data_IF_863494960841
#
_entry.id   IF_863494960841
#
_cell.length_a   1.000
_cell.length_b   1.000
_cell.length_c   1.000
_cell.angle_alpha   90.00
_cell.angle_beta   90.00
_cell.angle_gamma   90.00
#
_symmetry.space_group_name_H-M   'P 1'
#
loop_
_entity.id
_entity.type
_entity.pdbx_description
1 polymer ?
#
# COMPACT_ATOMS: atom_id res chain seq x y z
N UNK A 1 9.63 -23.71 -35.15
CA UNK A 1 10.09 -21.94 -35.17
C UNK A 1 9.36 -21.50 -34.38
N UNK A 2 8.43 -21.31 -33.37
CA UNK A 2 7.20 -20.85 -32.69
C UNK A 2 7.98 -21.17 -31.38
N UNK A 3 8.71 -21.91 -30.97
CA UNK A 3 9.52 -22.43 -29.42
C UNK A 3 10.89 -21.19 -29.58
N UNK A 4 11.56 -20.74 -29.76
CA UNK A 4 12.56 -19.86 -29.79
C UNK A 4 12.37 -18.12 -29.37
N UNK A 5 10.61 -17.57 -30.02
CA UNK A 5 10.43 -16.00 -29.39
C UNK A 5 10.00 -15.51 -28.52
N UNK A 6 9.65 -16.83 -27.65
CA UNK A 6 9.65 -16.07 -26.23
C UNK A 6 11.04 -16.35 -24.98
N UNK A 7 12.22 -16.51 -26.14
CA UNK A 7 13.37 -16.91 -25.36
C UNK A 7 14.21 -15.30 -24.99
N UNK A 8 13.41 -14.42 -25.02
CA UNK A 8 14.41 -13.10 -25.41
C UNK A 8 13.48 -12.24 -24.47
N UNK A 9 12.49 -12.40 -23.45
CA UNK A 9 11.92 -11.16 -23.40
C UNK A 9 12.67 -10.76 -21.66
N UNK A 10 13.77 -9.70 -21.48
CA UNK A 10 14.00 -9.37 -20.25
C UNK A 10 13.52 -9.61 -19.27
N UNK A 11 13.55 -9.19 -18.11
CA UNK A 11 12.58 -8.97 -17.01
C UNK A 11 12.17 -7.47 -17.11
N UNK A 12 13.70 -6.72 -17.30
CA UNK A 12 13.20 -5.17 -17.32
C UNK A 12 11.97 -4.65 -18.38
N UNK A 13 11.92 -5.49 -19.86
CA UNK A 13 10.88 -5.55 -20.88
C UNK A 13 9.48 -5.47 -19.86
N UNK A 14 9.62 -6.79 -19.16
CA UNK A 14 8.25 -7.05 -18.39
C UNK A 14 7.68 -6.13 -17.81
N UNK A 15 9.25 -5.14 -16.76
CA UNK A 15 8.64 -4.29 -16.00
C UNK A 15 7.97 -3.04 -16.84
N UNK A 16 9.10 -2.40 -17.71
CA UNK A 16 8.46 -1.47 -18.34
C UNK A 16 7.22 -1.50 -19.07
N UNK A 17 6.92 -2.91 -19.70
CA UNK A 17 6.08 -2.86 -20.47
C UNK A 17 4.32 -3.03 -19.31
N UNK A 18 4.83 -3.51 -17.90
CA UNK A 18 3.99 -3.24 -17.26
C UNK A 18 3.25 -2.19 -16.60
N UNK A 19 4.78 -1.34 -16.28
CA UNK A 19 4.41 0.20 -16.08
C UNK A 19 3.62 1.09 -17.10
N UNK A 20 4.25 1.23 -18.22
CA UNK A 20 3.47 1.71 -19.22
C UNK A 20 1.95 1.16 -19.65
N UNK A 21 1.57 -0.04 -19.57
CA UNK A 21 0.03 -0.65 -19.40
C UNK A 21 -0.55 0.12 -18.74
N UNK A 22 -0.20 -0.02 -16.97
CA UNK A 22 -0.77 0.55 -16.10
C UNK A 22 -1.23 1.89 -16.66
N UNK A 23 -0.06 2.54 -16.45
CA UNK A 23 -0.04 3.87 -16.61
C UNK A 23 -0.52 4.71 -17.88
N UNK A 24 -0.98 3.49 -19.35
CA UNK A 24 -2.12 4.40 -20.46
C UNK A 24 -3.40 4.28 -20.23
N UNK A 25 -3.53 2.83 -19.49
CA UNK A 25 -4.78 2.34 -19.10
C UNK A 25 -5.41 3.37 -17.93
N UNK A 26 -4.84 4.05 -16.91
CA UNK A 26 -5.50 5.01 -15.53
C UNK A 26 -5.55 5.95 -16.33
N UNK A 27 -4.19 6.78 -17.42
CA UNK A 27 -4.63 7.72 -17.59
C UNK A 27 -5.64 7.80 -19.51
N UNK A 28 -6.03 6.68 -19.80
CA UNK A 28 -7.39 6.68 -20.59
C UNK A 28 -8.61 6.96 -19.69
N UNK A 29 -8.44 6.29 -18.64
CA UNK A 29 -9.54 6.29 -17.72
C UNK A 29 -9.92 7.93 -17.74
N UNK A 30 -8.91 8.55 -17.32
CA UNK A 30 -8.74 10.21 -16.67
C UNK A 30 -9.05 10.86 -18.08
N UNK A 31 -8.56 10.45 -19.06
CA UNK A 31 -8.55 11.19 -20.49
C UNK A 31 -9.95 11.44 -20.82
N UNK A 32 -11.23 10.18 -20.48
CA UNK A 32 -12.37 9.77 -20.74
C UNK A 32 -13.01 10.31 -19.66
N UNK A 33 -12.89 10.73 -18.61
CA UNK A 33 -13.86 10.81 -17.32
C UNK A 33 -13.41 11.86 -16.57
N UNK A 34 -12.55 12.01 -16.72
CA UNK A 34 -11.76 12.69 -15.60
C UNK A 34 -12.00 14.68 -15.76
N UNK A 35 -11.67 15.56 -15.04
CA UNK A 35 -12.28 16.97 -14.66
C UNK A 35 -11.04 17.59 -14.04
N UNK A 36 -11.27 18.82 -13.97
CA UNK A 36 -10.29 19.73 -13.34
C UNK A 36 -10.47 20.30 -12.18
N UNK A 37 -11.45 20.56 -11.67
CA UNK A 37 -12.26 20.51 -10.73
C UNK A 37 -12.09 19.77 -9.63
N UNK A 38 -11.91 20.29 -8.63
CA UNK A 38 -12.04 19.35 -7.00
C UNK A 38 -12.56 18.70 -6.77
N UNK A 39 -13.09 17.83 -5.95
CA UNK A 39 -14.37 16.66 -5.82
C UNK A 39 -14.24 16.27 -4.45
N UNK A 40 -14.93 16.61 -3.75
CA UNK A 40 -15.27 15.33 -2.11
C UNK A 40 -14.49 15.79 -1.08
N UNK A 41 -13.69 14.79 -0.70
CA UNK A 41 -12.46 15.29 -0.07
C UNK A 41 -11.30 16.05 -0.36
N UNK A 42 -11.32 16.45 -1.46
CA UNK A 42 -10.24 17.31 -1.87
C UNK A 42 -10.91 19.04 -1.59
N UNK A 43 -12.09 19.22 -1.68
CA UNK A 43 -12.39 20.34 -1.19
C UNK A 43 -12.16 20.51 0.58
N UNK A 44 -12.35 19.74 1.32
CA UNK A 44 -12.17 19.73 2.84
C UNK A 44 -10.95 19.50 2.78
N UNK A 45 -10.07 18.48 2.83
CA UNK A 45 -8.61 18.20 3.25
C UNK A 45 -7.52 18.98 2.50
N UNK A 46 -7.48 19.41 1.15
CA UNK A 46 -6.91 19.70 0.36
C UNK A 46 -7.26 21.64 0.35
N UNK A 47 -8.48 21.92 -0.16
CA UNK A 47 -8.53 22.94 0.04
C UNK A 47 -8.46 23.88 1.15
N UNK A 48 -9.20 23.70 2.32
CA UNK A 48 -9.89 24.03 3.22
C UNK A 48 -8.72 23.40 4.17
N UNK A 49 -8.05 22.56 4.18
CA UNK A 49 -7.04 22.37 5.75
C UNK A 49 -5.45 22.02 4.34
N UNK A 50 -5.28 22.46 3.29
CA UNK A 50 -4.26 22.61 3.19
C UNK A 50 -3.68 24.14 2.16
N UNK A 51 -4.23 24.04 1.11
CA UNK A 51 -4.22 24.96 0.32
C UNK A 51 -4.27 26.63 0.74
N UNK A 52 -5.89 26.85 1.44
CA UNK A 52 -5.49 28.25 2.05
C UNK A 52 -4.92 28.34 3.01
N UNK A 53 -4.78 27.44 4.35
CA UNK A 53 -3.62 27.64 5.27
C UNK A 53 -2.26 28.41 4.28
N UNK A 54 -2.17 27.37 3.33
CA UNK A 54 -0.79 28.21 2.62
C UNK A 54 -0.78 29.61 1.91
N UNK A 55 -1.65 29.48 1.27
CA UNK A 55 -1.99 30.86 0.34
C UNK A 55 -1.88 31.98 2.00
N UNK A 56 -2.80 31.98 2.62
CA UNK A 56 -3.40 32.88 3.94
C UNK A 56 -2.29 33.55 4.75
N UNK A 57 -0.84 32.64 4.45
CA UNK A 57 0.04 32.76 5.81
C UNK A 57 -0.87 31.91 7.09
N UNK A 58 -1.69 31.24 6.88
CA UNK A 58 -2.58 30.85 8.46
C UNK A 58 -2.18 29.58 8.85
N UNK A 59 -1.32 29.51 9.56
CA UNK A 59 -0.82 27.91 10.66
C UNK A 59 -0.54 26.67 9.83
N UNK A 60 -0.41 27.03 8.45
CA UNK A 60 -0.17 25.79 7.60
C UNK A 60 0.45 24.37 8.27
N UNK A 61 1.31 24.92 9.26
CA UNK A 61 2.60 23.16 9.28
C UNK A 61 0.99 22.63 10.61
N UNK A 62 0.35 23.48 11.51
CA UNK A 62 -1.06 22.85 12.10
C UNK A 62 -1.75 22.36 11.13
N UNK A 63 -2.42 23.13 9.73
CA UNK A 63 -3.28 22.54 9.13
C UNK A 63 -2.60 21.25 8.23
N UNK A 64 -1.30 21.03 7.55
CA UNK A 64 -0.80 20.40 7.23
C UNK A 64 -0.82 18.61 8.04
N UNK A 65 -0.84 18.79 9.81
CA UNK A 65 -1.07 17.50 10.30
C UNK A 65 -2.45 17.51 10.87
N UNK A 66 -3.33 18.03 10.42
CA UNK A 66 -4.79 18.27 10.78
C UNK A 66 -5.26 17.20 10.23
N UNK A 67 -6.21 15.87 10.66
CA UNK A 67 -6.40 14.93 10.45
C UNK A 67 -7.74 15.26 9.41
N UNK A 68 -7.52 14.60 8.38
CA UNK A 68 -9.31 14.32 7.30
C UNK A 68 -9.81 13.29 7.92
N UNK A 69 -10.93 13.29 8.19
CA UNK A 69 -11.57 12.30 8.72
C UNK A 69 -10.90 12.11 10.09
N UNK A 70 -10.36 10.23 10.14
CA UNK A 70 -9.55 9.69 11.09
C UNK A 70 -8.09 9.73 10.23
N UNK A 71 -8.02 9.98 9.45
CA UNK A 71 -6.71 9.92 8.26
C UNK A 71 -5.84 11.08 8.71
N UNK A 72 -4.19 11.38 8.97
CA UNK A 72 -3.57 12.06 8.58
C UNK A 72 -2.37 12.03 7.70
N UNK A 73 -3.13 12.24 6.24
CA UNK A 73 -2.66 12.37 4.76
C UNK A 73 -1.92 13.49 4.63
N UNK A 74 -0.73 13.96 5.60
CA UNK A 74 0.48 14.51 5.35
C UNK A 74 1.55 14.40 4.01
N UNK A 75 1.41 13.15 3.43
CA UNK A 75 2.40 12.85 2.67
C UNK A 75 1.38 13.33 1.16
N UNK A 76 0.69 12.66 1.29
CA UNK A 76 -0.77 13.45 -0.02
C UNK A 76 -0.62 15.00 0.31
N UNK A 77 -1.11 15.79 1.10
CA UNK A 77 -0.51 17.10 1.06
C UNK A 77 0.12 17.95 0.79
N UNK A 78 1.48 17.58 1.04
CA UNK A 78 2.83 17.77 0.92
C UNK A 78 2.76 17.38 -0.77
N UNK A 79 2.69 16.42 -1.45
CA UNK A 79 2.51 16.06 -2.67
C UNK A 79 1.84 16.80 -3.50
N UNK A 80 0.59 17.17 -3.57
CA UNK A 80 -0.56 18.07 -3.75
C UNK A 80 -0.18 19.53 -3.92
N UNK A 81 0.53 19.78 -2.68
CA UNK A 81 0.94 21.31 -2.34
C UNK A 81 1.81 21.55 -3.35
N UNK A 82 2.72 20.52 -3.20
CA UNK A 82 4.05 20.67 -4.61
C UNK A 82 3.48 20.54 -6.12
N UNK A 83 2.66 20.12 -6.32
CA UNK A 83 2.01 20.14 -7.73
C UNK A 83 1.46 20.95 -8.22
N UNK A 84 0.41 21.59 -7.37
CA UNK A 84 -0.44 23.18 -7.42
C UNK A 84 0.80 24.11 -7.42
N UNK A 85 1.87 24.24 -6.05
CA UNK A 85 3.00 24.93 -6.55
C UNK A 85 3.69 24.98 -7.47
N UNK A 86 3.80 23.83 -8.46
CA UNK A 86 4.66 23.69 -9.51
C UNK A 86 3.76 23.97 -10.89
N UNK A 87 2.77 24.02 -10.84
CA UNK A 87 1.61 24.68 -11.56
C UNK A 87 0.86 25.74 -11.75
N UNK A 88 0.91 25.97 -10.60
CA UNK A 88 0.95 27.43 -10.60
C UNK A 88 -1.13 27.68 -10.41
N UNK A 89 -1.24 27.00 -10.31
CA UNK A 89 -2.70 26.80 -9.76
C UNK A 89 -3.57 25.50 -9.77
N UNK A 90 -4.18 25.03 -8.63
CA UNK A 90 -4.68 23.75 -7.85
C UNK A 90 -5.33 23.30 -9.47
N UNK A 91 -5.28 21.99 -9.75
CA UNK A 91 -5.71 21.17 -10.84
C UNK A 91 -5.25 19.78 -10.24
N UNK A 92 -6.96 19.17 -10.01
CA UNK A 92 -6.67 17.64 -9.70
C UNK A 92 -6.48 16.68 -10.55
N UNK A 93 -6.78 17.30 -12.10
CA UNK A 93 -6.26 16.53 -13.11
C UNK A 93 -4.63 16.04 -13.27
N UNK A 94 -3.97 17.09 -12.72
CA UNK A 94 -2.16 16.86 -12.44
C UNK A 94 -2.18 15.86 -11.50
N UNK A 95 -3.22 16.12 -10.61
CA UNK A 95 -2.79 15.40 -9.32
C UNK A 95 -2.72 14.23 -9.29
N UNK A 96 -4.38 13.44 -10.25
CA UNK A 96 -5.02 12.38 -10.72
C UNK A 96 -3.54 11.66 -12.08
N UNK A 97 -3.38 12.65 -12.59
CA UNK A 97 -2.35 11.75 -13.73
C UNK A 97 -0.83 11.34 -12.96
N UNK A 98 -0.56 12.52 -11.94
CA UNK A 98 0.87 12.10 -10.95
C UNK A 98 0.26 10.74 -10.35
N UNK A 99 -0.99 10.73 -9.78
CA UNK A 99 -1.06 9.54 -8.83
C UNK A 99 -0.95 8.17 -9.70
N UNK A 100 -1.41 8.21 -10.62
CA UNK A 100 -1.45 7.27 -11.85
C UNK A 100 0.07 6.47 -11.76
N UNK A 101 1.35 6.65 -11.18
CA UNK A 101 2.80 6.55 -11.36
C UNK A 101 2.49 5.40 -9.93
N UNK A 102 2.16 6.09 -9.31
CA UNK A 102 2.41 4.74 -7.86
C UNK A 102 1.76 3.32 -7.97
N UNK A 103 0.53 3.34 -8.32
CA UNK A 103 -0.31 1.95 -8.83
C UNK A 103 1.05 1.33 -9.82
N UNK A 104 1.43 1.89 -10.60
CA UNK A 104 2.22 1.07 -11.71
C UNK A 104 3.68 1.22 -10.75
N UNK A 105 4.22 2.05 -10.22
CA UNK A 105 5.08 1.64 -9.33
C UNK A 105 5.01 0.64 -8.37
N UNK A 106 4.15 0.63 -7.26
CA UNK A 106 3.92 -0.55 -6.90
C UNK A 106 3.39 -2.20 -7.49
N UNK A 107 2.82 -2.17 -8.81
CA UNK A 107 2.87 -2.80 -9.22
C UNK A 107 4.33 -3.86 -9.88
N UNK A 108 5.29 -2.66 -10.78
CA UNK A 108 6.43 -2.98 -10.66
C UNK A 108 7.34 -3.97 -9.76
N UNK A 109 7.43 -3.18 -8.26
CA UNK A 109 7.90 -3.51 -7.33
C UNK A 109 7.34 -4.90 -6.81
N UNK A 110 6.27 -4.99 -6.81
CA UNK A 110 5.71 -6.77 -6.57
C UNK A 110 6.60 -7.42 -7.51
N UNK A 111 6.18 -6.82 -8.91
CA UNK A 111 6.73 -8.06 -10.09
C UNK A 111 8.19 -8.04 -9.44
N UNK A 112 9.01 -7.03 -9.01
CA UNK A 112 10.26 -7.27 -8.92
C UNK A 112 11.13 -7.94 -8.15
N UNK A 113 10.13 -7.70 -6.73
CA UNK A 113 10.36 -9.20 -5.81
C UNK A 113 9.75 -10.45 -5.63
N UNK A 114 8.36 -10.68 -6.32
CA UNK A 114 7.89 -11.88 -6.71
C UNK A 114 8.65 -12.82 -7.82
N UNK A 115 8.57 -11.98 -8.70
CA UNK A 115 9.83 -12.61 -9.83
C UNK A 115 11.11 -13.97 -9.39
N UNK A 116 11.90 -13.64 -8.20
CA UNK A 116 12.70 -13.85 -7.51
C UNK A 116 12.54 -15.61 -7.39
N UNK A 117 11.20 -15.64 -6.97
CA UNK A 117 10.60 -16.84 -6.50
C UNK A 117 9.19 -17.71 -7.59
N UNK A 118 9.57 -17.32 -8.53
CA UNK A 118 8.61 -17.94 -9.89
C UNK A 118 9.29 -18.42 -11.23
N UNK A 119 9.27 -19.32 -11.47
CA UNK A 119 9.61 -19.92 -12.48
C UNK A 119 9.36 -19.02 -13.81
N UNK A 120 10.27 -18.97 -14.70
CA UNK A 120 10.22 -18.40 -16.46
C UNK A 120 8.59 -18.09 -16.67
N UNK A 121 8.35 -19.24 -17.28
CA UNK A 121 6.89 -19.46 -17.59
C UNK A 121 5.81 -18.79 -16.91
N UNK A 122 5.90 -18.32 -15.38
CA UNK A 122 4.61 -17.92 -14.79
C UNK A 122 4.92 -16.05 -14.54
N UNK A 123 5.93 -15.76 -15.49
CA UNK A 123 6.49 -14.03 -15.80
C UNK A 123 5.34 -13.62 -16.40
N UNK A 124 4.91 -14.04 -17.09
CA UNK A 124 3.85 -13.33 -18.13
C UNK A 124 2.45 -13.55 -17.70
N UNK A 125 2.06 -14.42 -17.59
CA UNK A 125 0.60 -14.65 -16.22
C UNK A 125 0.79 -13.75 -15.20
N UNK A 126 1.98 -13.33 -14.51
CA UNK A 126 1.49 -13.19 -13.30
C UNK A 126 2.64 -11.32 -13.85
N UNK A 127 2.67 -10.73 -14.79
CA UNK A 127 2.55 -9.38 -15.46
C UNK A 127 0.95 -9.56 -16.04
N UNK A 128 0.47 -10.08 -16.36
CA UNK A 128 -0.35 -9.70 -17.29
C UNK A 128 -1.87 -9.58 -15.92
N UNK A 129 -1.66 -10.59 -15.05
CA UNK A 129 -2.78 -9.71 -13.59
C UNK A 129 -2.17 -8.77 -12.74
N UNK A 130 -0.96 -8.61 -12.64
CA UNK A 130 -0.45 -7.25 -12.00
C UNK A 130 -1.40 -6.25 -12.70
N UNK A 131 -0.58 -6.13 -14.18
CA UNK A 131 -1.76 -4.94 -15.32
C UNK A 131 -2.84 -5.50 -14.74
N UNK A 132 -3.69 -6.09 -14.79
CA UNK A 132 -5.09 -6.11 -14.82
C UNK A 132 -5.63 -5.11 -12.97
N UNK A 133 -5.32 -5.78 -12.53
CA UNK A 133 -5.37 -5.41 -10.69
C UNK A 133 -5.19 -4.08 -10.55
N UNK A 134 -3.67 -3.72 -11.28
CA UNK A 134 -4.27 -2.45 -10.82
C UNK A 134 -3.95 -1.53 -11.80
N UNK A 135 -4.19 -2.21 -13.32
CA UNK A 135 -4.66 -1.31 -14.51
C UNK A 135 -6.05 -0.46 -14.22
N UNK A 136 -6.96 -1.56 -14.03
CA UNK A 136 -8.22 -1.41 -14.16
C UNK A 136 -8.82 -0.52 -12.94
N UNK A 137 -10.25 0.24 -13.10
CA UNK A 137 -10.84 0.93 -12.17
C UNK A 137 -11.76 -0.01 -11.39
N UNK A 138 -10.85 -0.62 -10.84
CA UNK A 138 -11.30 -1.67 -9.55
C UNK A 138 -11.71 -0.85 -8.17
N UNK A 139 -11.22 0.38 -8.23
CA UNK A 139 -11.40 1.39 -7.22
C UNK A 139 -12.80 2.53 -7.53
N UNK A 140 -13.57 2.00 -8.54
CA UNK A 140 -14.55 2.78 -8.97
C UNK A 140 -13.65 4.36 -8.94
N UNK A 141 -15.04 4.98 -8.65
CA UNK A 141 -14.99 6.91 -8.80
C UNK A 141 -13.37 7.32 -8.44
N UNK A 142 -12.83 6.44 -7.08
CA UNK A 142 -11.63 6.76 -7.01
C UNK A 142 -10.41 7.03 -8.07
N UNK A 143 -10.36 6.01 -8.74
CA UNK A 143 -9.40 5.97 -9.84
C UNK A 143 -9.37 7.79 -10.34
N UNK A 144 -10.25 8.72 -10.41
CA UNK A 144 -10.54 9.47 -10.69
C UNK A 144 -9.94 11.23 -10.03
N UNK A 145 -9.68 10.71 -8.45
CA UNK A 145 -9.85 11.44 -7.43
C UNK A 145 -8.15 12.33 -7.53
N UNK A 146 -8.02 13.56 -7.25
CA UNK A 146 -6.47 13.67 -7.07
C UNK A 146 -5.66 13.53 -5.66
N UNK A 147 -6.73 13.12 -4.50
CA UNK A 147 -6.75 13.36 -3.55
C UNK A 147 -6.40 11.81 -2.86
N UNK A 148 -6.24 10.69 -3.61
CA UNK A 148 -6.23 9.57 -3.37
C UNK A 148 -4.71 9.35 -3.81
N UNK A 149 -3.52 9.66 -3.43
CA UNK A 149 -2.61 9.43 -3.10
C UNK A 149 -1.90 8.84 -1.95
N UNK A 150 -2.88 9.54 -0.62
CA UNK A 150 -2.65 8.37 0.11
C UNK A 150 -2.79 6.75 0.99
N UNK A 151 -3.90 6.49 -0.27
CA UNK A 151 -4.02 4.89 -0.17
C UNK A 151 -2.34 4.24 -0.87
N UNK A 152 -1.75 4.86 -1.74
CA UNK A 152 -0.58 4.01 -2.42
C UNK A 152 0.58 4.85 -1.66
N UNK A 153 0.65 5.49 -1.16
CA UNK A 153 1.71 5.84 0.03
C UNK A 153 1.46 4.77 0.94
N UNK A 154 0.24 4.78 1.58
CA UNK A 154 -0.44 3.44 2.31
C UNK A 154 0.61 1.98 2.39
N UNK A 155 0.20 1.70 0.74
CA UNK A 155 0.81 0.27 0.30
C UNK A 155 2.27 0.39 -0.08
N UNK A 156 2.87 1.04 -0.42
CA UNK A 156 4.01 1.54 -0.99
C UNK A 156 4.81 1.40 0.28
N UNK A 157 4.51 2.11 1.34
CA UNK A 157 5.65 2.29 2.87
C UNK A 157 5.01 0.85 3.22
N UNK A 158 4.19 0.15 3.27
CA UNK A 158 4.33 -0.38 4.03
C UNK A 158 4.56 -2.00 3.15
N UNK A 159 4.62 -2.28 1.72
CA UNK A 159 5.54 -2.80 0.86
C UNK A 159 7.40 -2.48 1.44
N UNK A 160 7.78 -1.73 1.23
CA UNK A 160 9.02 -1.09 1.83
C UNK A 160 9.52 -1.74 3.57
N UNK A 161 8.39 -1.60 4.08
CA UNK A 161 8.89 -1.93 5.54
C UNK A 161 8.75 -3.10 5.71
N UNK A 162 7.92 -4.02 5.23
CA UNK A 162 7.92 -5.92 5.40
C UNK A 162 8.78 -6.09 4.49
N UNK A 163 9.07 -5.91 3.03
CA UNK A 163 10.22 -5.76 2.69
C UNK A 163 11.77 -5.64 3.09
N UNK A 164 11.76 -5.10 4.14
CA UNK A 164 13.62 -4.43 4.58
C UNK A 164 13.76 -4.52 6.07
N UNK A 165 12.96 -4.50 7.04
CA UNK A 165 12.48 -4.74 8.13
C UNK A 165 12.77 -6.11 8.90
N UNK A 166 12.04 -7.05 8.71
CA UNK A 166 12.37 -8.32 8.85
C UNK A 166 13.65 -8.88 8.29
N UNK A 167 13.94 -8.79 6.89
CA UNK A 167 14.75 -9.64 5.70
C UNK A 167 16.03 -8.54 6.09
N UNK A 168 16.44 -7.46 6.89
CA UNK A 168 18.14 -7.17 6.73
C UNK A 168 18.60 -6.90 8.42
N UNK A 169 19.67 -6.76 8.52
CA UNK A 169 20.22 -6.62 9.91
C UNK A 169 19.87 -5.46 10.20
N UNK A 170 19.51 -5.44 11.63
CA UNK A 170 19.03 -4.45 12.36
C UNK A 170 20.47 -3.32 12.23
N UNK A 171 20.32 -1.70 12.46
CA UNK A 171 20.75 -0.53 12.07
C UNK A 171 21.68 -0.65 10.33
N UNK A 172 21.11 -1.17 9.42
CA UNK A 172 22.19 -1.32 8.67
C UNK A 172 21.33 -0.27 7.54
N UNK A 173 21.89 0.22 6.46
CA UNK A 173 21.01 1.28 5.71
C UNK A 173 19.58 0.72 5.53
N UNK A 174 19.89 -0.51 4.73
CA UNK A 174 18.45 -1.09 4.36
C UNK A 174 17.20 -0.82 5.61
N UNK A 175 18.05 -1.18 6.52
CA UNK A 175 16.92 -1.55 7.83
C UNK A 175 16.28 -0.27 8.26
N UNK A 176 16.82 0.88 7.57
CA UNK A 176 16.83 2.43 8.70
C UNK A 176 15.73 2.71 6.94
N UNK A 177 15.97 2.16 6.35
CA UNK A 177 14.62 3.07 4.74
C UNK A 177 13.39 2.08 5.11
N UNK A 178 13.77 0.95 5.85
CA UNK A 178 12.55 0.47 6.28
C UNK A 178 11.96 0.56 7.46
N UNK A 179 12.60 1.10 8.60
CA UNK A 179 11.80 2.02 9.82
C UNK A 179 11.75 3.66 9.11
N UNK A 180 12.05 3.91 8.09
CA UNK A 180 11.63 5.31 7.84
C UNK A 180 10.25 5.38 6.95
N UNK A 181 10.56 4.40 6.21
CA UNK A 181 8.92 3.50 5.31
C UNK A 181 7.85 3.72 6.48
N UNK A 182 8.08 2.53 7.47
CA UNK A 182 7.28 2.31 9.09
C UNK A 182 6.49 3.64 9.56
N UNK A 183 7.63 4.71 9.57
CA UNK A 183 7.40 5.93 10.48
C UNK A 183 6.49 6.91 9.38
N UNK A 184 6.83 6.94 8.42
CA UNK A 184 6.04 7.56 7.51
C UNK A 184 4.62 6.89 6.87
N UNK A 185 4.60 5.94 6.88
CA UNK A 185 3.31 4.76 6.87
C UNK A 185 2.29 5.65 7.79
N UNK A 186 2.73 5.86 9.18
CA UNK A 186 1.50 6.97 10.12
C UNK A 186 1.15 8.01 9.40
N UNK A 187 1.88 8.79 7.88
CA UNK A 187 1.59 9.81 7.56
C UNK A 187 0.32 9.57 6.29
N UNK A 188 0.04 8.60 6.42
CA UNK A 188 -0.23 8.16 4.78
C UNK A 188 -2.21 8.30 5.49
N UNK A 189 -2.77 6.73 5.40
CA UNK A 189 -3.91 6.45 6.11
C UNK A 189 -3.61 6.50 7.57
N UNK A 190 -4.92 6.12 7.99
CA UNK A 190 -5.32 6.16 9.08
C UNK A 190 -4.49 4.17 9.79
N UNK A 191 -4.65 3.91 8.84
CA UNK A 191 -4.08 1.88 8.45
C UNK A 191 -2.47 2.09 8.57
N UNK A 192 -2.17 3.24 8.65
CA UNK A 192 -0.45 3.02 8.37
C UNK A 192 0.30 2.26 9.04
N UNK A 193 -0.16 2.08 10.58
CA UNK A 193 0.33 1.36 11.72
C UNK A 193 0.75 -0.24 11.22
N UNK A 194 -0.39 -0.53 10.37
CA UNK A 194 -0.58 -2.16 10.12
C UNK A 194 0.74 -2.40 9.69
N UNK A 195 1.54 -1.36 8.89
CA UNK A 195 3.06 -2.10 7.92
C UNK A 195 3.69 -3.01 9.00
N UNK A 196 3.79 -2.03 10.37
CA UNK A 196 4.80 -2.13 11.50
C UNK A 196 4.44 -3.76 12.00
N UNK A 197 2.88 -3.74 11.83
CA UNK A 197 2.27 -4.92 13.15
C UNK A 197 2.41 -6.42 11.83
N UNK A 198 2.37 -6.10 10.84
CA UNK A 198 2.83 -7.51 9.60
C UNK A 198 4.56 -7.64 9.88
N UNK A 199 5.07 -6.57 9.69
CA UNK A 199 6.03 -7.03 10.20
C UNK A 199 6.78 -7.65 11.51
N UNK A 200 6.07 -7.08 12.35
CA UNK A 200 5.95 -8.09 13.90
C UNK A 200 5.73 -9.41 13.55
N UNK A 201 4.45 -9.71 13.14
CA UNK A 201 4.04 -11.00 12.85
C UNK A 201 5.31 -12.08 11.96
N UNK A 202 5.52 -11.33 10.82
CA UNK A 202 6.79 -11.88 10.22
C UNK A 202 8.02 -12.29 10.84
N UNK A 203 8.37 -11.28 12.45
CA UNK A 203 9.58 -12.19 12.99
C UNK A 203 8.63 -13.03 14.04
N UNK A 204 7.92 -12.78 14.68
CA UNK A 204 7.41 -13.81 15.10
C UNK A 204 7.13 -15.48 14.07
N UNK A 205 6.84 -15.20 13.34
CA UNK A 205 7.17 -16.71 12.47
C UNK A 205 8.78 -16.72 11.88
N UNK A 206 9.02 -16.16 11.82
CA UNK A 206 10.79 -16.39 11.85
C UNK A 206 11.54 -17.20 12.71
N UNK A 207 10.81 -16.96 14.08
CA UNK A 207 11.38 -17.52 15.26
C UNK A 207 10.78 -18.27 15.46
N UNK A 208 9.39 -18.80 15.13
CA UNK A 208 8.92 -19.80 15.48
C UNK A 208 9.13 -20.98 14.57
N UNK A 209 9.83 -20.75 13.24
CA UNK A 209 10.94 -21.40 12.40
C UNK A 209 12.13 -21.27 12.80
N UNK A 210 12.51 -20.99 13.90
CA UNK A 210 14.46 -20.93 14.31
C UNK A 210 14.80 -20.32 13.50
N UNK A 211 14.70 -19.32 12.38
CA UNK A 211 14.93 -18.94 11.17
C UNK A 211 15.81 -17.61 12.45
N UNK A 212 15.15 -16.89 13.11
CA UNK A 212 16.14 -15.52 14.03
C UNK A 212 16.01 -16.12 15.32
N UNK A 213 16.88 -15.41 15.81
CA UNK A 213 17.13 -15.71 17.74
C UNK A 213 15.96 -14.37 18.15
N UNK A 214 15.48 -14.82 19.13
CA UNK A 214 15.36 -13.20 19.94
C UNK A 214 15.73 -12.14 19.85
N UNK A 215 16.97 -11.87 20.50
CA UNK A 215 18.04 -11.17 20.75
C UNK A 215 18.10 -10.42 19.18
N UNK A 216 18.78 -11.01 18.12
CA UNK A 216 18.40 -10.39 16.94
C UNK A 216 17.47 -9.32 16.32
N UNK A 217 15.99 -10.18 16.80
CA UNK A 217 14.90 -9.52 16.66
C UNK A 217 14.23 -8.27 17.07
N UNK A 218 15.19 -8.39 18.37
CA UNK A 218 14.56 -7.08 19.30
C UNK A 218 14.60 -5.44 18.93
N UNK A 219 15.72 -5.40 17.97
CA UNK A 219 15.34 -3.88 17.61
C UNK A 219 14.06 -3.57 16.46
N UNK A 220 14.30 -4.34 15.63
CA UNK A 220 13.17 -4.15 14.77
C UNK A 220 11.47 -4.89 15.50
N UNK A 221 11.71 -5.48 16.49
CA UNK A 221 10.34 -5.60 17.26
C UNK A 221 10.04 -4.21 18.09
N UNK A 222 11.11 -3.85 18.51
CA UNK A 222 11.09 -2.39 19.43
C UNK A 222 10.60 -1.50 18.49
N UNK A 223 11.16 -1.06 17.75
CA UNK A 223 10.73 -0.14 16.48
C UNK A 223 9.60 -0.31 16.27
N UNK A 224 9.21 -1.70 15.52
CA UNK A 224 7.39 -1.93 15.01
C UNK A 224 6.44 -2.25 15.92
N UNK A 225 6.64 -1.83 17.23
CA UNK A 225 5.86 -2.15 18.44
C UNK A 225 5.74 -0.49 18.78
N UNK A 226 7.32 0.24 19.08
CA UNK A 226 7.14 1.55 18.83
C UNK A 226 6.08 2.65 17.30
N UNK A 227 5.98 2.11 16.47
CA UNK A 227 5.59 2.67 15.62
C UNK A 227 3.80 1.90 15.55
N UNK A 228 3.44 0.72 15.67
CA UNK A 228 2.07 0.18 16.38
C UNK A 228 1.38 1.50 17.10
N UNK A 229 2.51 1.29 18.13
CA UNK A 229 1.59 1.98 19.62
C UNK A 229 1.43 3.74 19.44
N UNK A 230 2.33 4.38 18.45
CA UNK A 230 2.77 5.49 17.92
C UNK A 230 1.31 5.73 17.20
N UNK A 231 1.04 4.79 16.12
CA UNK A 231 -0.05 4.84 15.30
C UNK A 231 -1.64 4.64 16.15
N UNK A 232 -1.65 3.73 17.04
CA UNK A 232 -2.77 3.48 17.82
C UNK A 232 -3.37 4.61 18.89
N UNK A 233 -2.21 5.35 18.99
CA UNK A 233 -2.63 6.22 20.40
C UNK A 233 -2.49 7.53 19.81
N UNK A 234 -2.24 8.19 19.00
CA UNK A 234 -1.90 9.09 18.09
C UNK A 234 -3.59 9.05 17.26
N UNK A 235 -4.29 7.73 16.83
CA UNK A 235 -5.79 8.22 16.33
C UNK A 235 -6.42 9.30 16.75
N UNK A 236 -7.07 9.69 15.84
CA UNK A 236 -7.88 10.99 15.57
C UNK A 236 -9.44 10.04 15.38
N UNK A 237 -10.24 10.13 16.17
CA UNK A 237 -11.63 9.34 16.24
C UNK A 237 -12.78 10.69 15.34
N UNK A 238 -13.17 10.79 14.74
CA UNK A 238 -13.53 11.70 13.83
C UNK A 238 -15.40 11.00 13.89
N UNK A 239 -16.10 12.33 15.29
CA UNK A 239 -17.21 11.69 15.60
C UNK A 239 -18.36 11.55 14.93
N UNK A 240 -18.91 12.39 13.67
CA UNK A 240 -19.63 11.74 12.29
C UNK A 240 -19.52 10.36 11.62
N UNK A 241 -18.14 9.69 11.91
CA UNK A 241 -17.98 8.48 11.87
C UNK A 241 -18.36 7.03 12.96
N UNK A 242 -18.90 7.69 14.19
CA UNK A 242 -18.81 7.00 15.29
C UNK A 242 -20.03 6.18 15.11
N UNK A 243 -21.61 6.28 14.18
CA UNK A 243 -22.44 5.70 13.72
C UNK A 243 -22.20 4.78 13.03
N UNK A 244 -21.00 4.81 11.88
CA UNK A 244 -20.12 3.81 11.06
C UNK A 244 -19.32 2.52 11.79
N UNK A 245 -19.11 3.00 12.82
CA UNK A 245 -18.34 1.96 13.59
C UNK A 245 -18.93 0.85 14.34
N UNK A 246 -18.53 -0.28 13.83
CA UNK A 246 -19.23 -2.19 14.69
C UNK A 246 -19.38 -1.52 16.08
N UNK A 247 -20.58 -1.99 16.36
CA UNK A 247 -21.21 -1.93 17.86
C UNK A 247 -20.91 -3.08 18.63
N UNK A 248 -20.96 -4.57 17.91
CA UNK A 248 -20.40 -5.24 18.50
C UNK A 248 -19.41 -6.56 17.77
N UNK A 249 -19.56 -7.29 18.60
CA UNK A 249 -18.78 -8.56 17.56
C UNK A 249 -19.34 -8.69 16.54
N UNK A 250 -20.68 -9.20 15.91
CA UNK A 250 -21.14 -9.88 15.10
C UNK A 250 -21.29 -8.97 13.87
N UNK A 251 -21.30 -7.22 14.08
CA UNK A 251 -20.87 -6.10 13.58
C UNK A 251 -19.49 -6.09 12.66
N UNK A 252 -18.60 -6.33 13.85
CA UNK A 252 -17.12 -6.56 13.32
C UNK A 252 -17.00 -7.85 12.48
N UNK A 253 -17.25 -9.01 12.82
CA UNK A 253 -17.45 -10.16 12.21
C UNK A 253 -17.62 -10.15 10.33
N UNK A 254 -18.58 -9.18 10.65
CA UNK A 254 -19.92 -8.61 9.07
C UNK A 254 -18.81 -7.96 8.39
N UNK A 255 -18.20 -7.03 8.87
CA UNK A 255 -17.61 -6.28 8.01
C UNK A 255 -16.04 -6.66 7.73
N UNK A 256 -15.84 -7.45 8.42
CA UNK A 256 -14.49 -8.36 7.78
C UNK A 256 -14.74 -9.25 6.65
N UNK A 257 -15.48 -9.98 6.98
CA UNK A 257 -16.06 -11.20 5.83
C UNK A 257 -16.80 -9.83 4.61
N UNK A 258 -17.21 -9.06 4.72
CA UNK A 258 -17.75 -8.32 3.67
C UNK A 258 -16.26 -7.56 2.84
N UNK A 259 -15.54 -7.24 3.83
CA UNK A 259 -14.07 -6.78 3.50
C UNK A 259 -13.47 -7.67 2.41
N UNK A 260 -13.45 -8.82 3.33
CA UNK A 260 -13.04 -10.18 2.33
C UNK A 260 -13.30 -10.63 1.20
N UNK A 261 -14.34 -10.43 0.71
CA UNK A 261 -15.42 -10.87 -0.42
C UNK A 261 -15.04 -9.97 -1.47
N UNK A 262 -14.24 -8.79 -1.11
CA UNK A 262 -14.49 -7.60 -2.62
C UNK A 262 -13.51 -8.77 -3.80
N UNK A 263 -13.88 -8.56 -5.03
CA UNK A 263 -14.37 -7.98 -5.56
C UNK A 263 -16.25 -8.28 -5.77
N UNK A 264 -16.51 -9.41 -4.71
CA UNK A 264 -17.65 -9.81 -4.93
C UNK A 264 -18.83 -9.57 -4.04
N UNK A 265 -19.58 -8.21 -3.48
CA UNK A 265 -20.02 -8.18 -1.91
C UNK A 265 -21.29 -8.75 -2.08
N UNK A 266 -21.90 -9.15 -2.93
CA UNK A 266 -23.11 -10.24 -2.61
C UNK A 266 -23.17 -11.70 -2.82
N UNK A 267 -21.72 -11.89 -2.47
CA UNK A 267 -21.62 -13.44 -2.34
C UNK A 267 -20.32 -13.45 -1.50
N UNK A 268 -20.39 -13.95 0.29
CA UNK A 268 -19.87 -14.32 1.51
C UNK A 268 -18.79 -15.07 1.11
N UNK A 269 -19.18 -16.09 0.25
CA UNK A 269 -18.88 -17.29 0.06
C UNK A 269 -17.05 -16.93 -1.08
N UNK A 270 -17.33 -16.15 -1.52
CA UNK A 270 -16.36 -15.52 -2.10
C UNK A 270 -14.91 -14.99 -1.25
N UNK A 271 -15.35 -14.66 -0.57
CA UNK A 271 -13.74 -14.82 0.52
C UNK A 271 -13.55 -15.73 0.86
N UNK A 272 -14.21 -17.11 0.92
CA UNK A 272 -13.60 -18.34 1.03
C UNK A 272 -12.64 -18.83 0.30
N UNK A 273 -13.36 -18.74 -1.50
CA UNK A 273 -12.58 -19.14 -2.51
C UNK A 273 -10.95 -18.17 -2.95
N UNK A 274 -11.07 -17.20 -2.32
CA UNK A 274 -10.46 -15.68 -2.27
C UNK A 274 -9.07 -16.08 -1.84
N UNK A 275 -9.56 -16.31 -0.38
CA UNK A 275 -8.25 -16.23 0.61
C UNK A 275 -7.81 -18.23 0.93
N UNK A 276 -8.36 -19.00 1.17
CA UNK A 276 -8.10 -20.43 1.28
C UNK A 276 -7.15 -21.04 0.99
N UNK A 277 -6.86 -20.55 -0.50
CA UNK A 277 -5.51 -21.09 -1.38
C UNK A 277 -4.68 -20.36 -0.12
N UNK A 278 -4.14 -19.22 -0.34
CA UNK A 278 -3.32 -18.11 0.53
C UNK A 278 -3.19 -18.26 2.33
N UNK A 279 -4.28 -18.25 2.59
CA UNK A 279 -4.34 -18.88 3.98
C UNK A 279 -3.94 -20.94 4.13
N UNK A 280 -4.17 -21.61 3.63
CA UNK A 280 -3.51 -23.05 3.33
C UNK A 280 -2.09 -22.93 2.78
N UNK A 281 -1.04 -21.99 1.97
CA UNK A 281 0.25 -21.53 1.53
C UNK A 281 0.58 -21.26 3.17
N UNK A 282 0.31 -20.32 3.53
CA UNK A 282 0.73 -19.69 5.10
C UNK A 282 1.01 -21.34 5.86
N UNK A 283 -0.18 -21.49 6.36
CA UNK A 283 0.15 -22.31 6.56
C UNK A 283 1.22 -23.51 6.87
N UNK A 284 0.84 -24.12 5.50
CA UNK A 284 2.18 -25.04 5.30
C UNK A 284 3.82 -24.27 4.93
N UNK A 285 3.65 -23.14 4.65
CA UNK A 285 4.85 -22.34 4.91
C UNK A 285 5.52 -22.13 6.45
N UNK A 286 4.75 -21.53 7.18
CA UNK A 286 5.07 -21.68 8.93
C UNK A 286 5.00 -23.07 9.39
N UNK A 287 4.13 -24.28 9.25
CA UNK A 287 4.37 -25.35 10.26
C UNK A 287 5.03 -26.42 9.33
N UNK A 288 5.07 -26.60 7.62
CA UNK A 288 6.18 -27.54 6.93
C UNK A 288 7.63 -27.76 8.04
N UNK A 289 7.78 -29.05 8.33
CA UNK A 289 8.96 -29.31 8.71
C UNK A 289 9.83 -29.05 7.73
N UNK A 290 10.94 -27.96 8.23
CA UNK A 290 12.23 -27.57 7.50
C UNK A 290 13.60 -28.64 7.30
N UNK A 291 14.19 -29.52 6.82
CA UNK A 291 15.34 -30.36 7.20
C UNK A 291 16.25 -29.04 7.86
N UNK A 292 17.14 -29.52 8.21
CA UNK A 292 17.81 -28.57 9.04
C UNK A 292 19.08 -28.21 8.29
N UNK A 293 19.10 -29.21 7.26
CA UNK A 293 20.03 -28.60 5.96
C UNK A 293 19.99 -27.65 4.87
N UNK A 294 18.75 -27.12 4.99
CA UNK A 294 18.11 -26.91 3.87
C UNK A 294 18.47 -24.69 4.16
N UNK A 295 19.27 -24.25 2.80
CA UNK A 295 19.89 -23.06 2.80
C UNK A 295 18.94 -21.80 3.61
N UNK A 296 19.45 -21.00 4.33
CA UNK A 296 18.86 -19.48 4.63
C UNK A 296 18.27 -19.16 3.57
N UNK A 297 16.66 -18.93 3.78
CA UNK A 297 16.02 -18.13 2.64
C UNK A 297 16.45 -16.55 2.29
N UNK A 298 17.46 -16.02 1.38
CA UNK A 298 17.80 -15.13 1.08
C UNK A 298 16.39 -13.89 0.99
#
# INVERSE_FOLDING_TARGET
MLKKTFATFSPAAFACCLFAFILGVRWTVFHRYGMTMPEWDQWDAEGLQLLAPWFNDDHFLRALFTPHNEHRVVLTKLLNLGLTLANGHWDQRLEAVCNALFPATIAVSFFILARRHLDRRWLAPFTAFLGFIFGFPFAWQNILGGFHSQQFFLVGLALIAIALLPFNAPFSRRWWLGAAAAALGLFSMASGLFGAVVVIGLLGVQWLRRERTFNSAVPTLALGTAAALAGWFSRYEFPPHEVLKAKNFSDFASTIIQSLQWPAPSSPWFALMLWLPWTWLVVRAVFSPRPLTAPSRA
#
